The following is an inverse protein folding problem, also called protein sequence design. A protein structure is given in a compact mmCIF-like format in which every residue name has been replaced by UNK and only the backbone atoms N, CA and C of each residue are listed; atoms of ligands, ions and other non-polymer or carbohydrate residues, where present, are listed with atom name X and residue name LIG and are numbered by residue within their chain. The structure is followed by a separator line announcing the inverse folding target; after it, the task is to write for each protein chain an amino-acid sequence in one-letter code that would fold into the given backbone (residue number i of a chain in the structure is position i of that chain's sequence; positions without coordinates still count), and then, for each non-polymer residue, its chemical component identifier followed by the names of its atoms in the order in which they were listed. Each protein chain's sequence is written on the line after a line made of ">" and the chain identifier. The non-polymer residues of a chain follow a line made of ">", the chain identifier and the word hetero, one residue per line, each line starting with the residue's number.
data_IF_912441509608
#
_entry.id   IF_912441509608
#
_cell.length_a   1.000
_cell.length_b   1.000
_cell.length_c   1.000
_cell.angle_alpha   90.00
_cell.angle_beta   90.00
_cell.angle_gamma   90.00
#
_symmetry.space_group_name_H-M   'P 1'
#
loop_
_entity.id
_entity.type
_entity.pdbx_description
1 polymer ?
#
# COMPACT_ATOMS: atom_id res chain seq x y z
N UNK A 1 5.56 -23.52 -25.99
CA UNK A 1 6.20 -23.66 -24.73
C UNK A 1 5.89 -21.71 -24.29
N UNK A 2 4.75 -21.33 -23.61
CA UNK A 2 4.65 -19.93 -23.46
C UNK A 2 5.19 -20.51 -22.27
N UNK A 3 6.60 -20.33 -21.60
CA UNK A 3 7.14 -19.67 -20.21
C UNK A 3 6.19 -18.19 -19.65
N UNK A 4 5.46 -18.82 -18.45
CA UNK A 4 5.01 -18.16 -18.02
C UNK A 4 5.82 -16.94 -17.04
N UNK A 5 6.02 -15.68 -18.19
CA UNK A 5 7.08 -14.59 -17.87
C UNK A 5 5.60 -13.73 -17.52
N UNK A 6 5.36 -13.14 -16.87
CA UNK A 6 4.83 -11.52 -16.87
C UNK A 6 5.50 -10.88 -17.79
N UNK A 7 4.48 -10.22 -19.23
CA UNK A 7 4.65 -9.57 -20.50
C UNK A 7 4.63 -7.93 -20.08
N UNK A 8 3.80 -7.54 -18.69
CA UNK A 8 3.84 -6.22 -18.35
C UNK A 8 2.92 -6.29 -17.15
N UNK A 9 2.71 -5.05 -16.92
CA UNK A 9 1.76 -4.39 -15.74
C UNK A 9 0.61 -3.45 -16.47
N UNK A 10 -0.14 -3.62 -16.47
CA UNK A 10 -1.59 -2.56 -16.91
C UNK A 10 -2.10 -1.75 -15.58
N UNK A 11 -2.21 -1.08 -15.41
CA UNK A 11 -2.98 -0.20 -14.40
C UNK A 11 -3.71 0.85 -14.69
N UNK A 12 -4.78 0.69 -14.01
CA UNK A 12 -6.19 1.56 -14.65
C UNK A 12 -6.15 1.86 -13.35
N UNK A 13 -6.44 3.49 -13.09
CA UNK A 13 -7.17 4.28 -11.64
C UNK A 13 -7.91 4.94 -12.00
N UNK A 14 -9.36 4.69 -11.75
CA UNK A 14 -10.81 4.97 -12.34
C UNK A 14 -10.93 5.87 -10.76
N UNK A 15 -11.89 7.21 -10.62
CA UNK A 15 -12.71 7.51 -9.71
C UNK A 15 -13.67 8.27 -9.96
N UNK A 16 -14.93 7.62 -8.79
CA UNK A 16 -16.02 8.22 -9.22
C UNK A 16 -16.06 10.17 -9.44
N UNK A 17 -16.88 10.28 -10.61
CA UNK A 17 -16.58 12.13 -10.58
C UNK A 17 -15.84 12.55 -11.74
N UNK A 18 -14.54 11.87 -11.74
CA UNK A 18 -13.22 11.85 -12.53
C UNK A 18 -13.79 11.75 -13.95
N UNK A 19 -13.87 11.96 -15.09
CA UNK A 19 -14.27 11.65 -16.85
C UNK A 19 -13.32 11.02 -17.18
N UNK A 20 -11.80 11.12 -16.68
CA UNK A 20 -10.55 10.70 -16.99
C UNK A 20 -9.59 9.72 -16.28
N UNK A 21 -9.75 8.09 -16.60
CA UNK A 21 -9.15 7.44 -15.84
C UNK A 21 -7.63 7.55 -16.00
N UNK A 22 -6.90 7.63 -15.49
CA UNK A 22 -5.47 7.31 -15.75
C UNK A 22 -4.59 6.17 -15.93
N UNK A 23 -4.14 5.66 -16.74
CA UNK A 23 -3.50 4.35 -16.77
C UNK A 23 -2.17 4.06 -17.46
N UNK A 24 -1.55 3.15 -16.81
CA UNK A 24 0.17 3.08 -16.75
C UNK A 24 0.19 1.97 -17.56
N UNK A 25 1.32 1.51 -18.08
CA UNK A 25 1.71 0.35 -18.03
C UNK A 25 3.19 -0.18 -17.93
N UNK A 26 3.77 -0.66 -17.53
CA UNK A 26 4.91 -1.28 -17.36
C UNK A 26 5.09 -2.33 -18.03
N UNK A 27 6.16 -2.34 -19.02
CA UNK A 27 6.14 -3.71 -19.72
C UNK A 27 7.80 -3.91 -19.98
N UNK A 28 8.46 -2.44 -19.73
CA UNK A 28 10.04 -2.18 -19.84
C UNK A 28 11.12 -2.01 -19.09
N UNK A 29 9.73 -2.88 -17.70
CA UNK A 29 10.64 -2.94 -16.43
C UNK A 29 11.61 -4.39 -16.22
N UNK A 30 13.08 -4.19 -16.81
CA UNK A 30 14.26 -5.01 -16.51
C UNK A 30 13.89 -6.26 -15.77
N UNK A 31 13.42 -5.86 -14.46
CA UNK A 31 13.13 -6.72 -13.37
C UNK A 31 11.12 -7.57 -13.80
N UNK A 32 10.71 -7.96 -14.81
CA UNK A 32 9.77 -8.29 -14.87
C UNK A 32 9.82 -10.09 -14.43
N UNK A 33 11.53 -10.57 -14.82
CA UNK A 33 11.53 -12.25 -15.06
C UNK A 33 11.33 -12.50 -13.57
N UNK A 34 11.99 -11.23 -12.71
CA UNK A 34 12.43 -12.18 -11.03
C UNK A 34 10.82 -11.41 -10.52
N UNK A 35 10.15 -10.31 -11.34
CA UNK A 35 8.91 -10.36 -10.60
C UNK A 35 8.27 -11.64 -10.55
N UNK A 36 8.28 -12.17 -12.20
CA UNK A 36 7.63 -13.33 -12.44
C UNK A 36 7.77 -14.42 -11.58
N UNK A 37 8.65 -15.00 -10.90
CA UNK A 37 8.73 -15.74 -9.92
C UNK A 37 8.11 -15.37 -8.74
N UNK A 38 8.27 -14.00 -8.16
CA UNK A 38 7.92 -13.25 -6.88
C UNK A 38 6.11 -14.15 -7.07
N UNK A 39 5.45 -13.10 -8.27
CA UNK A 39 4.39 -13.56 -7.89
C UNK A 39 3.80 -15.21 -8.06
N UNK A 40 5.00 -16.17 -8.84
CA UNK A 40 4.28 -17.86 -8.76
C UNK A 40 4.59 -18.23 -7.72
N UNK A 41 5.35 -17.42 -6.77
CA UNK A 41 5.98 -18.27 -5.30
C UNK A 41 4.89 -17.63 -4.35
N UNK A 42 3.99 -16.64 -4.90
CA UNK A 42 2.89 -16.45 -4.20
C UNK A 42 2.77 -14.72 -3.28
N UNK A 43 2.42 -13.95 -3.35
CA UNK A 43 2.72 -12.31 -2.38
C UNK A 43 1.74 -12.53 -1.78
N UNK A 44 2.06 -11.78 -0.64
CA UNK A 44 0.91 -11.13 0.17
C UNK A 44 0.61 -9.63 -0.05
N UNK A 45 -0.83 -9.56 -0.45
CA UNK A 45 -1.49 -8.13 -0.62
C UNK A 45 -0.83 -7.24 0.22
N UNK A 46 -0.37 -6.06 0.51
CA UNK A 46 -0.08 -4.93 1.37
C UNK A 46 -1.19 -3.49 1.03
N UNK A 47 -2.05 -3.40 2.01
CA UNK A 47 -3.22 -2.10 1.78
C UNK A 47 -2.74 -0.98 3.11
N UNK A 48 -2.10 -0.19 2.74
CA UNK A 48 -1.55 0.82 3.74
C UNK A 48 -1.81 2.65 3.30
N UNK A 49 -2.28 3.16 4.19
CA UNK A 49 -2.37 4.70 4.29
C UNK A 49 -1.95 5.45 5.08
N UNK A 50 -0.62 6.29 4.84
CA UNK A 50 0.23 6.75 5.32
C UNK A 50 0.21 8.32 4.64
N UNK A 51 0.71 9.69 5.13
CA UNK A 51 0.99 10.58 5.23
C UNK A 51 2.36 11.11 5.32
N UNK A 52 3.23 11.95 4.74
CA UNK A 52 4.41 12.28 5.23
C UNK A 52 4.85 13.70 4.12
N UNK A 53 5.90 14.58 4.38
CA UNK A 53 6.10 15.59 4.25
C UNK A 53 7.01 16.13 2.89
N UNK A 54 7.23 14.74 2.73
CA UNK A 54 8.23 14.26 1.17
C UNK A 54 7.50 13.64 0.51
N UNK A 55 6.07 13.93 0.50
CA UNK A 55 4.97 12.87 -0.59
C UNK A 55 5.40 13.67 -1.91
N UNK A 56 5.84 14.49 -2.41
CA UNK A 56 5.79 15.35 -4.01
C UNK A 56 6.63 14.43 -5.50
N UNK A 57 7.35 13.03 -4.90
CA UNK A 57 7.78 12.57 -6.29
C UNK A 57 6.63 11.24 -6.14
N UNK A 58 4.96 11.46 -5.36
CA UNK A 58 3.73 10.89 -6.41
C UNK A 58 3.28 11.35 -6.79
N UNK A 59 2.48 13.00 -5.89
CA UNK A 59 1.47 13.23 -6.41
C UNK A 59 1.91 15.01 -6.67
N UNK A 60 3.04 15.14 -6.71
CA UNK A 60 4.05 16.52 -7.15
C UNK A 60 3.74 17.03 -8.29
N UNK A 61 3.99 17.93 -8.90
CA UNK A 61 4.27 18.54 -10.61
C UNK A 61 4.68 17.55 -11.77
N UNK A 62 5.50 16.79 -11.58
CA UNK A 62 6.02 15.43 -11.94
C UNK A 62 7.61 16.21 -12.87
N UNK A 63 7.78 15.49 -13.72
CA UNK A 63 8.88 16.18 -15.14
C UNK A 63 7.78 16.78 -16.09
N UNK A 64 7.21 17.25 -15.86
CA UNK A 64 5.99 18.04 -17.11
C UNK A 64 5.70 19.33 -16.19
N UNK A 65 5.40 18.95 -15.19
CA UNK A 65 5.47 20.65 -14.20
C UNK A 65 3.50 20.53 -14.16
N UNK A 66 2.81 19.56 -14.54
CA UNK A 66 1.40 19.37 -14.45
C UNK A 66 0.70 18.52 -13.62
N UNK A 67 1.55 18.06 -12.48
CA UNK A 67 0.95 17.68 -11.71
C UNK A 67 0.22 18.34 -10.68
N UNK A 68 -0.69 17.99 -9.76
CA UNK A 68 -1.54 18.69 -8.71
C UNK A 68 -0.88 19.38 -7.90
N UNK A 69 -0.07 18.93 -7.24
CA UNK A 69 0.52 19.60 -5.75
C UNK A 69 1.98 19.73 -6.11
N UNK A 70 1.82 21.74 -5.74
CA UNK A 70 3.19 21.77 -5.55
C UNK A 70 3.99 22.40 -4.18
N UNK A 71 3.29 21.79 -3.38
CA UNK A 71 3.86 21.47 -2.37
C UNK A 71 2.69 20.52 -1.11
N UNK A 72 3.73 19.59 -0.51
CA UNK A 72 3.25 18.64 0.53
C UNK A 72 2.34 19.69 1.87
N UNK A 73 0.98 18.65 1.94
CA UNK A 73 -0.01 19.41 3.21
C UNK A 73 -0.52 18.30 3.78
N UNK A 74 0.38 17.45 4.64
CA UNK A 74 0.12 16.03 5.52
C UNK A 74 -0.63 16.62 6.11
N UNK A 75 -0.73 17.70 6.83
CA UNK A 75 -2.23 17.60 7.54
C UNK A 75 -3.82 17.44 6.83
N UNK A 76 -3.75 18.10 5.79
CA UNK A 76 -4.62 18.27 4.95
C UNK A 76 -5.39 16.68 4.59
N UNK A 77 -4.87 15.31 5.13
CA UNK A 77 -4.84 14.49 4.56
C UNK A 77 -6.21 13.92 5.79
N UNK A 78 -6.86 12.74 5.21
CA UNK A 78 -8.11 12.64 6.09
C UNK A 78 -7.43 11.89 7.03
N UNK A 79 -8.15 11.12 8.25
CA UNK A 79 -8.06 10.64 9.68
C UNK A 79 -7.91 9.27 9.27
N UNK A 80 -8.98 8.75 8.73
CA UNK A 80 -9.40 7.52 8.04
C UNK A 80 -9.65 7.31 6.43
N UNK A 81 -9.47 6.61 5.91
CA UNK A 81 -9.84 5.61 4.94
C UNK A 81 -10.92 4.24 4.80
N UNK A 82 -10.93 3.93 3.81
CA UNK A 82 -12.03 2.78 3.51
C UNK A 82 -11.39 1.81 2.15
N UNK A 83 -10.99 0.76 2.57
CA UNK A 83 -11.07 -0.16 1.52
C UNK A 83 -11.70 -0.91 1.30
N UNK A 84 -12.81 -1.43 0.21
CA UNK A 84 -13.79 -2.78 -0.04
C UNK A 84 -13.48 -2.86 -1.26
N UNK A 85 -14.26 -4.39 -1.63
CA UNK A 85 -14.18 -4.65 -2.88
C UNK A 85 -13.11 -5.54 -3.69
N UNK A 86 -11.99 -5.41 -2.59
CA UNK A 86 -10.72 -6.24 -3.06
C UNK A 86 -10.79 -7.23 -3.61
N UNK A 87 -10.70 -7.97 -5.44
CA UNK A 87 -11.30 -9.06 -5.82
C UNK A 87 -9.69 -9.39 -6.37
N UNK A 88 -9.31 -10.50 -6.57
CA UNK A 88 -8.52 -11.12 -7.39
C UNK A 88 -8.86 -12.02 -8.36
N UNK A 89 -8.59 -11.74 -9.45
CA UNK A 89 -9.27 -12.66 -10.72
C UNK A 89 -8.62 -12.81 -11.73
N UNK A 90 -8.88 -14.07 -12.61
CA UNK A 90 -7.87 -14.25 -14.55
C UNK A 90 -8.21 -12.86 -14.98
N UNK A 91 -7.03 -12.45 -15.49
CA UNK A 91 -7.57 -11.61 -16.45
C UNK A 91 -8.04 -12.13 -17.97
N UNK A 92 -9.40 -11.15 -18.09
CA UNK A 92 -10.43 -11.75 -19.35
C UNK A 92 -11.32 -12.79 -19.17
N UNK A 93 -11.31 -13.28 -17.58
CA UNK A 93 -12.16 -13.85 -16.95
C UNK A 93 -13.34 -13.04 -16.64
N UNK A 94 -14.75 -13.96 -16.35
CA UNK A 94 -16.01 -13.31 -15.94
C UNK A 94 -15.53 -12.55 -14.88
N UNK A 95 -16.55 -10.99 -14.71
CA UNK A 95 -16.95 -9.99 -13.68
C UNK A 95 -17.86 -11.01 -12.80
N UNK A 96 -17.31 -11.48 -11.52
CA UNK A 96 -18.40 -11.98 -10.46
C UNK A 96 -18.52 -11.15 -8.99
N UNK A 97 -19.99 -10.60 -9.83
CA UNK A 97 -19.94 -9.55 -8.71
C UNK A 97 -20.49 -8.32 -8.99
N UNK A 98 -21.76 -7.97 -9.61
CA UNK A 98 -22.44 -6.92 -8.82
C UNK A 98 -22.99 -6.96 -8.08
N UNK A 99 -22.70 -5.79 -6.79
CA UNK A 99 -23.03 -5.69 -5.29
C UNK A 99 -24.85 -5.45 -5.68
N UNK A 100 -25.35 -7.05 -5.82
CA UNK A 100 -26.57 -6.98 -5.35
C UNK A 100 -26.74 -6.00 -4.14
N UNK A 101 -27.37 -5.15 -3.73
CA UNK A 101 -27.79 -4.68 -2.68
C UNK A 101 -29.08 -5.62 -1.80
N UNK A 102 -28.73 -6.69 -0.92
CA UNK A 102 -29.39 -6.95 0.12
C UNK A 102 -28.96 -8.33 0.83
N UNK A 103 -27.81 -7.88 1.74
CA UNK A 103 -27.31 -8.12 2.71
C UNK A 103 -27.57 -7.62 3.80
N UNK A 104 -28.23 -6.92 4.08
CA UNK A 104 -28.46 -6.29 5.76
C UNK A 104 -27.52 -7.51 6.53
N UNK A 105 -26.90 -6.77 7.20
CA UNK A 105 -25.71 -7.13 8.21
C UNK A 105 -26.60 -7.45 9.55
N UNK A 106 -26.41 -8.87 9.89
CA UNK A 106 -27.07 -9.68 11.60
C UNK A 106 -26.17 -9.30 11.79
N UNK A 107 -25.46 -8.20 12.41
CA UNK A 107 -24.89 -8.06 14.16
C UNK A 107 -25.93 -7.63 14.96
N UNK A 108 -26.43 -8.54 15.09
CA UNK A 108 -27.27 -8.24 16.61
C UNK A 108 -26.28 -8.45 17.78
N UNK A 109 -26.30 -6.99 17.97
CA UNK A 109 -25.60 -6.78 19.47
C UNK A 109 -25.76 -7.53 20.81
N UNK A 110 -24.86 -8.55 21.07
CA UNK A 110 -25.22 -9.69 22.29
C UNK A 110 -24.27 -8.83 23.02
N UNK A 111 -24.33 -8.28 24.16
CA UNK A 111 -23.64 -7.52 24.99
C UNK A 111 -22.75 -8.70 25.56
N UNK A 112 -21.76 -8.49 25.36
CA UNK A 112 -20.46 -9.56 26.25
C UNK A 112 -19.10 -8.55 26.06
N UNK A 113 -19.29 -7.78 27.80
CA UNK A 113 -17.66 -7.30 27.88
C UNK A 113 -16.83 -7.67 28.16
N UNK A 114 -15.67 -7.66 26.81
CA UNK A 114 -14.13 -8.02 27.11
C UNK A 114 -13.44 -6.38 27.92
N UNK A 115 -12.90 -6.96 28.87
CA UNK A 115 -11.94 -5.91 28.87
C UNK A 115 -11.20 -5.44 28.28
N UNK A 116 -10.85 -3.87 28.32
CA UNK A 116 -9.39 -3.54 27.02
C UNK A 116 -8.41 -4.05 27.84
N UNK A 117 -7.36 -4.65 27.37
CA UNK A 117 -6.68 -4.64 27.62
C UNK A 117 -5.35 -3.43 27.82
N UNK A 118 -4.81 -3.26 28.83
CA UNK A 118 -3.74 -2.36 29.11
C UNK A 118 -2.83 -2.08 28.31
N UNK A 119 -2.81 -0.18 27.93
CA UNK A 119 -1.73 0.24 26.95
C UNK A 119 -0.31 0.05 27.50
N UNK A 120 0.70 -0.04 26.46
CA UNK A 120 1.81 -0.18 27.23
C UNK A 120 2.23 1.29 26.83
N UNK A 121 2.69 2.19 27.84
CA UNK A 121 3.44 3.33 28.75
C UNK A 121 3.94 3.13 29.42
N UNK A 122 4.82 1.67 30.24
CA UNK A 122 5.34 2.15 31.01
C UNK A 122 6.56 0.65 30.63
N UNK A 123 7.08 1.17 29.50
CA UNK A 123 8.21 -0.07 29.03
C UNK A 123 9.83 1.18 29.21
N UNK A 124 9.81 2.03 29.28
CA UNK A 124 10.75 2.79 29.47
C UNK A 124 12.06 2.96 30.47
N UNK A 125 11.84 2.67 31.23
CA UNK A 125 12.58 1.78 32.49
C UNK A 125 13.24 0.68 32.54
N UNK A 126 14.22 0.17 31.96
CA UNK A 126 15.23 -0.61 32.09
C UNK A 126 16.42 -1.01 31.07
N UNK A 127 16.71 0.37 30.75
CA UNK A 127 18.32 0.25 29.93
C UNK A 127 19.41 0.67 31.05
N UNK A 128 20.70 -0.48 31.43
CA UNK A 128 21.56 0.47 32.25
C UNK A 128 22.28 1.03 31.25
N UNK A 129 22.94 2.26 32.26
CA UNK A 129 23.70 3.76 31.49
C UNK A 129 24.66 2.88 30.28
N UNK A 130 24.95 2.87 29.08
CA UNK A 130 25.77 2.93 28.77
C UNK A 130 27.55 3.20 28.89
N UNK A 131 28.45 2.58 28.81
CA UNK A 131 29.71 2.87 29.47
C UNK A 131 30.34 3.88 28.22
N UNK A 132 30.53 4.99 28.78
CA UNK A 132 31.95 5.55 27.51
C UNK A 132 33.14 4.99 27.23
N UNK A 133 33.23 4.15 25.63
CA UNK A 133 34.71 3.60 25.39
C UNK A 133 33.99 2.79 24.01
N UNK A 134 34.82 3.35 23.12
CA UNK A 134 34.88 2.06 21.67
C UNK A 134 34.28 3.05 21.06
N UNK A 135 34.90 3.61 19.76
CA UNK A 135 34.91 4.25 18.32
C UNK A 135 34.77 2.83 17.45
N UNK A 136 34.32 3.19 16.35
CA UNK A 136 34.40 2.09 14.61
C UNK A 136 33.43 1.58 14.21
N UNK A 137 33.15 1.39 13.78
CA UNK A 137 32.30 0.38 12.24
C UNK A 137 31.16 1.49 11.77
N UNK A 138 32.27 1.99 10.80
CA UNK A 138 32.76 1.55 9.49
C UNK A 138 31.18 1.42 8.23
N UNK A 139 31.63 2.30 7.19
CA UNK A 139 31.00 1.75 5.99
C UNK A 139 31.58 1.11 5.21
N UNK A 140 29.97 0.04 5.31
CA UNK A 140 30.33 -0.62 3.93
C UNK A 140 29.25 -1.08 3.74
N UNK A 141 28.63 -1.89 2.14
CA UNK A 141 27.63 -2.17 1.65
C UNK A 141 26.30 -1.62 1.53
N UNK A 142 26.62 -1.09 -0.01
CA UNK A 142 25.24 -1.30 -1.16
C UNK A 142 26.27 -1.36 -2.09
N UNK A 143 26.02 -2.70 -2.44
CA UNK A 143 26.12 -2.94 -4.41
C UNK A 143 25.11 -2.17 -5.05
#
# INVERSE_FOLDING_TARGET
>A
DAQSILLGMNITLSQTGSSCPLVAMIDQYKGLAELSQALRAGMTPVMSYWRDKDMLWMDGEGGDGSGPCGVDQPLACSETIRYSDLSIRKIGGPVSGSPTTDHAFPWSRDDGMVEPLPSPQHAIDALPPRSPGSTSWGNELFP
#
